data_IF_376405650816
#
_entry.id   IF_376405650816
#
_cell.length_a   1.000
_cell.length_b   1.000
_cell.length_c   1.000
_cell.angle_alpha   90.00
_cell.angle_beta   90.00
_cell.angle_gamma   90.00
#
_symmetry.space_group_name_H-M   'P 1'
#
loop_
_entity.id
_entity.type
_entity.pdbx_description
1 polymer ?
#
# COMPACT_ATOMS: atom_id res chain seq x y z
N UNK A 1 -3.78 22.29 19.44
CA UNK A 1 -2.66 21.64 20.61
C UNK A 1 -1.15 22.44 19.49
N UNK A 2 0.22 22.66 19.85
CA UNK A 2 0.75 23.12 18.95
C UNK A 2 1.79 21.99 19.01
N UNK A 3 2.11 20.88 17.84
CA UNK A 3 3.13 19.99 17.87
C UNK A 3 4.12 20.33 16.93
N UNK A 4 4.44 21.30 16.38
CA UNK A 4 5.69 21.86 15.78
C UNK A 4 7.00 21.45 16.43
N UNK A 5 8.02 20.67 15.68
CA UNK A 5 9.07 20.27 16.44
C UNK A 5 8.90 19.18 17.36
N UNK A 6 7.67 18.51 17.08
CA UNK A 6 7.98 17.69 18.25
C UNK A 6 8.31 16.03 17.55
N UNK A 7 8.95 15.67 18.65
CA UNK A 7 9.36 14.13 18.18
C UNK A 7 8.54 13.29 17.73
N UNK A 8 8.70 12.96 16.45
CA UNK A 8 8.01 11.75 15.71
C UNK A 8 8.29 10.32 15.93
N UNK A 9 7.19 9.70 16.20
CA UNK A 9 7.81 8.11 16.40
C UNK A 9 8.24 7.70 15.40
N UNK A 10 8.95 6.56 15.50
CA UNK A 10 9.82 5.61 14.13
C UNK A 10 9.23 4.16 14.07
N UNK A 11 8.32 3.98 15.45
CA UNK A 11 7.74 2.52 15.45
C UNK A 11 6.25 2.62 14.11
N UNK A 12 6.20 3.31 12.66
CA UNK A 12 5.52 3.70 11.87
C UNK A 12 5.70 2.50 10.74
N UNK A 13 4.62 1.61 10.53
CA UNK A 13 4.68 1.05 8.92
C UNK A 13 3.77 1.45 7.85
N UNK A 14 4.24 2.44 6.90
CA UNK A 14 3.50 2.99 5.89
C UNK A 14 3.22 2.26 4.69
N UNK A 15 2.44 1.87 4.82
CA UNK A 15 1.48 1.16 3.66
C UNK A 15 0.61 1.78 2.95
N UNK A 16 0.69 2.99 2.60
CA UNK A 16 -0.25 3.67 1.83
C UNK A 16 0.14 3.83 0.77
N UNK A 17 -0.83 3.26 -0.01
CA UNK A 17 -0.64 3.24 -1.69
C UNK A 17 -0.48 1.74 -2.09
N UNK A 18 -0.09 0.57 -1.25
CA UNK A 18 0.46 -0.77 -1.09
C UNK A 18 -0.60 -1.59 -1.80
N UNK A 19 -2.08 -1.35 -1.35
CA UNK A 19 -2.97 -1.95 -1.55
C UNK A 19 -3.47 -1.76 -3.00
N UNK A 20 -3.29 -1.05 -4.04
CA UNK A 20 -4.03 -0.68 -4.81
C UNK A 20 -3.64 -1.42 -6.64
N UNK A 21 -2.54 -2.07 -6.14
CA UNK A 21 -1.93 -2.71 -7.58
C UNK A 21 -2.30 -4.40 -7.79
N UNK A 22 -3.40 -4.62 -6.54
CA UNK A 22 -3.32 -5.96 -6.85
C UNK A 22 -4.97 -6.37 -7.41
N UNK A 23 -5.70 -5.04 -7.82
CA UNK A 23 -6.75 -5.08 -8.14
C UNK A 23 -6.53 -4.49 -10.16
N UNK A 24 -5.76 -4.99 -10.51
CA UNK A 24 -5.93 -4.71 -12.08
C UNK A 24 -6.09 -6.24 -12.25
N UNK A 25 -7.43 -6.54 -12.57
CA UNK A 25 -7.93 -7.56 -13.29
C UNK A 25 -7.63 -8.07 -14.66
N UNK A 26 -6.51 -7.30 -15.20
CA UNK A 26 -5.98 -7.81 -16.63
C UNK A 26 -4.59 -8.58 -16.70
N UNK A 27 -4.76 -9.43 -17.27
CA UNK A 27 -3.79 -10.58 -17.77
C UNK A 27 -2.91 -8.91 -18.06
N UNK A 28 -1.60 -8.95 -17.21
CA UNK A 28 -0.55 -8.28 -17.09
C UNK A 28 0.25 -8.70 -18.15
N UNK A 29 1.42 -8.00 -19.00
CA UNK A 29 2.25 -8.43 -19.76
C UNK A 29 2.58 -9.37 -20.15
N UNK A 30 3.08 -10.45 -18.76
CA UNK A 30 3.48 -11.62 -18.45
C UNK A 30 2.19 -12.34 -19.02
N UNK A 31 1.21 -12.48 -18.59
CA UNK A 31 0.25 -12.89 -18.64
C UNK A 31 -0.72 -12.88 -20.38
N UNK A 32 -0.28 -12.12 -21.26
CA UNK A 32 -0.12 -12.15 -22.51
C UNK A 32 0.83 -12.70 -22.96
N UNK A 33 1.94 -13.11 -22.57
CA UNK A 33 2.89 -13.49 -23.47
C UNK A 33 2.61 -15.31 -22.94
N UNK A 34 2.42 -15.64 -21.95
CA UNK A 34 1.66 -16.80 -21.91
C UNK A 34 0.85 -17.39 -22.42
N UNK A 35 -0.04 -16.99 -22.73
CA UNK A 35 -1.32 -16.85 -23.61
C UNK A 35 -1.19 -17.11 -24.76
N UNK A 36 -0.23 -16.16 -25.09
CA UNK A 36 0.11 -16.10 -26.66
C UNK A 36 1.50 -17.32 -27.14
N UNK A 37 1.81 -17.27 -26.38
CA UNK A 37 2.89 -19.11 -26.65
C UNK A 37 2.26 -19.97 -26.48
N UNK A 38 1.04 -20.68 -25.33
CA UNK A 38 0.09 -21.47 -25.47
C UNK A 38 -0.35 -21.61 -26.71
N UNK A 39 -1.08 -20.50 -27.51
CA UNK A 39 -2.21 -20.71 -28.32
C UNK A 39 -1.03 -20.62 -29.80
N UNK A 40 0.22 -20.35 -29.65
CA UNK A 40 1.02 -21.10 -30.76
C UNK A 40 1.55 -21.90 -30.98
N UNK A 41 1.48 -22.55 -29.97
CA UNK A 41 2.15 -24.38 -29.48
C UNK A 41 0.15 -25.20 -30.03
N UNK A 42 -0.94 -24.88 -29.49
CA UNK A 42 -2.18 -25.19 -29.91
C UNK A 42 -2.03 -25.08 -31.67
N UNK A 43 -0.98 -24.09 -32.50
CA UNK A 43 -1.43 -23.99 -33.88
C UNK A 43 -2.48 -23.11 -34.13
N UNK A 44 -3.05 -22.08 -32.98
CA UNK A 44 -3.90 -21.07 -33.47
C UNK A 44 -3.03 -19.58 -33.87
N UNK A 45 -3.88 -18.29 -33.84
CA UNK A 45 -2.78 -17.03 -34.26
C UNK A 45 -3.63 -16.53 -32.66
N UNK A 46 -1.88 -15.83 -32.20
CA UNK A 46 -1.83 -15.03 -31.05
C UNK A 46 -2.87 -13.30 -31.24
N UNK A 47 -2.41 -13.04 -32.83
CA UNK A 47 -3.49 -12.20 -32.66
C UNK A 47 -4.69 -12.16 -32.75
N UNK A 48 -5.39 -13.12 -32.69
CA UNK A 48 -6.92 -13.56 -32.85
C UNK A 48 -6.73 -13.50 -31.33
N UNK A 49 -6.30 -13.99 -30.40
CA UNK A 49 -6.11 -13.93 -29.16
C UNK A 49 -6.05 -12.41 -28.52
N UNK A 50 -4.88 -11.67 -28.89
CA UNK A 50 -4.89 -10.62 -28.38
C UNK A 50 -6.11 -9.78 -28.61
N UNK A 51 -6.91 -9.75 -30.44
CA UNK A 51 -8.08 -8.92 -30.38
C UNK A 51 -9.00 -9.26 -29.39
N UNK A 52 -9.13 -10.63 -29.11
CA UNK A 52 -10.33 -11.02 -28.07
C UNK A 52 -10.23 -10.40 -26.66
N UNK A 53 -9.44 -10.62 -26.30
CA UNK A 53 -9.02 -9.74 -25.05
C UNK A 53 -9.23 -8.46 -24.89
N UNK A 54 -8.52 -7.55 -26.14
CA UNK A 54 -9.14 -6.69 -26.38
C UNK A 54 -10.66 -6.18 -26.07
N UNK A 55 -11.44 -7.01 -27.13
CA UNK A 55 -12.62 -7.04 -26.90
C UNK A 55 -13.54 -7.50 -25.89
N UNK A 56 -12.68 -7.81 -25.11
CA UNK A 56 -13.36 -8.80 -23.27
C UNK A 56 -13.08 -7.30 -22.44
N UNK A 57 -12.77 -6.49 -23.08
CA UNK A 57 -11.62 -4.84 -22.01
C UNK A 57 -10.81 -5.65 -20.85
N UNK A 58 -10.16 -6.69 -21.57
CA UNK A 58 -8.80 -7.12 -21.12
C UNK A 58 -7.61 -6.77 -21.21
N UNK A 59 -7.66 -5.46 -21.93
CA UNK A 59 -6.56 -4.70 -22.00
C UNK A 59 -6.40 -2.91 -21.71
N UNK A 60 -7.47 -3.11 -20.76
CA UNK A 60 -7.16 -1.98 -19.18
C UNK A 60 -5.53 -2.11 -18.74
N UNK A 61 -4.69 -1.75 -19.35
CA UNK A 61 -3.62 -0.74 -19.00
C UNK A 61 -4.11 0.30 -18.22
N UNK A 62 -4.73 0.41 -17.00
CA UNK A 62 -4.45 1.59 -16.60
C UNK A 62 -3.45 1.60 -15.62
N UNK A 63 -2.24 1.86 -16.18
CA UNK A 63 -1.25 2.60 -15.05
C UNK A 63 -2.04 3.38 -14.22
N UNK A 64 -2.24 2.23 -13.21
CA UNK A 64 -2.33 2.60 -11.68
C UNK A 64 -1.77 4.03 -11.43
N UNK A 65 -2.30 4.68 -11.28
CA UNK A 65 -1.38 6.07 -11.04
C UNK A 65 -0.81 6.08 -9.71
N UNK A 66 0.72 5.82 -9.75
CA UNK A 66 1.25 4.86 -8.28
C UNK A 66 1.15 6.65 -7.70
N UNK A 67 0.05 5.63 -6.59
CA UNK A 67 -0.08 6.46 -5.04
C UNK A 67 0.90 7.47 -4.75
N UNK A 68 0.97 8.79 -4.87
CA UNK A 68 1.37 9.76 -4.14
C UNK A 68 0.76 10.55 -2.97
N UNK A 69 0.96 10.39 -2.19
CA UNK A 69 0.59 11.14 -1.04
C UNK A 69 -0.16 12.97 -1.49
N UNK A 70 -0.87 13.36 -1.26
CA UNK A 70 -1.00 14.96 -0.99
C UNK A 70 -0.42 15.38 0.46
N UNK A 71 -0.34 16.77 0.18
CA UNK A 71 0.42 17.60 0.92
C UNK A 71 -0.08 17.54 2.50
N UNK A 72 -2.16 17.59 2.57
CA UNK A 72 -2.66 17.33 3.53
C UNK A 72 -2.37 15.83 4.11
N UNK A 73 -2.39 14.73 3.18
CA UNK A 73 -1.99 13.52 4.11
C UNK A 73 -0.98 13.08 4.54
N UNK A 74 0.48 13.86 3.92
CA UNK A 74 1.60 13.72 4.80
C UNK A 74 2.01 14.33 5.93
N UNK A 75 0.57 15.90 6.21
CA UNK A 75 0.38 16.52 7.61
C UNK A 75 -0.11 16.04 8.73
N UNK A 76 -1.47 15.24 7.83
CA UNK A 76 -2.18 14.20 9.34
C UNK A 76 -1.33 13.00 9.30
N UNK A 77 -0.33 12.40 8.11
CA UNK A 77 0.72 11.14 8.26
C UNK A 77 1.76 11.75 9.53
N UNK A 78 2.31 13.21 9.55
CA UNK A 78 2.97 13.53 11.00
C UNK A 78 2.11 13.85 12.06
N UNK A 79 1.65 14.19 12.13
CA UNK A 79 0.12 14.40 13.16
C UNK A 79 -0.28 13.16 13.83
N UNK A 80 -0.32 12.02 13.22
CA UNK A 80 -0.43 10.85 13.53
C UNK A 80 0.92 10.74 13.94
N UNK A 81 2.18 10.59 13.85
CA UNK A 81 3.19 9.76 14.71
C UNK A 81 3.72 10.48 15.56
N UNK A 82 3.59 11.89 15.80
CA UNK A 82 3.70 12.75 16.75
C UNK A 82 3.06 12.71 18.01
N UNK A 83 1.87 12.30 17.53
CA UNK A 83 0.96 11.76 18.82
C UNK A 83 0.97 10.41 19.20
N UNK A 84 1.42 9.46 18.25
CA UNK A 84 2.27 7.77 18.50
C UNK A 84 3.85 8.18 19.44
N UNK A 85 4.36 9.45 19.48
CA UNK A 85 5.56 9.36 20.00
C UNK A 85 5.41 9.86 21.63
N UNK A 86 4.00 10.70 21.75
CA UNK A 86 4.04 11.23 22.55
C UNK A 86 3.23 10.56 23.89
N UNK A 87 2.58 9.31 23.11
CA UNK A 87 1.79 8.18 23.78
C UNK A 87 2.78 7.19 24.45
N UNK A 88 3.88 7.13 23.49
CA UNK A 88 5.54 6.30 23.63
C UNK A 88 6.12 6.48 25.24
N UNK A 89 6.29 8.20 24.49
CA UNK A 89 7.07 8.56 25.55
C UNK A 89 6.44 8.57 27.45
N UNK A 90 4.64 8.87 27.56
CA UNK A 90 3.82 8.82 28.78
C UNK A 90 4.39 7.44 28.97
N UNK A 91 3.74 6.67 27.90
CA UNK A 91 3.60 4.84 28.43
C UNK A 91 4.52 4.35 29.13
N UNK A 92 6.19 4.42 28.72
CA UNK A 92 7.35 4.02 28.84
C UNK A 92 7.84 4.48 30.32
N UNK A 93 7.21 6.05 30.96
CA UNK A 93 7.75 6.65 32.06
C UNK A 93 7.00 5.94 33.05
N UNK A 94 5.94 5.83 32.54
CA UNK A 94 4.57 5.07 33.39
C UNK A 94 4.97 3.57 33.96
N UNK A 95 5.71 2.54 33.00
CA UNK A 95 5.72 1.61 32.89
C UNK A 95 7.17 0.98 33.89
N UNK A 96 7.84 2.15 33.89
CA UNK A 96 9.15 2.28 34.09
C UNK A 96 9.01 2.11 35.61
N UNK A 97 8.30 3.23 36.02
CA UNK A 97 7.96 3.80 37.59
C UNK A 97 7.29 2.25 38.44
N UNK A 98 6.53 1.62 37.69
CA UNK A 98 6.06 0.03 37.73
C UNK A 98 7.19 -0.85 37.83
N UNK A 99 7.79 -0.78 37.50
CA UNK A 99 9.36 -1.97 37.18
C UNK A 99 8.77 -2.74 35.94
N UNK A 100 8.05 -1.82 35.03
CA UNK A 100 7.56 -3.05 33.96
C UNK A 100 8.09 -2.42 32.72
N UNK A 101 8.15 -2.91 31.85
CA UNK A 101 8.65 -2.67 30.30
C UNK A 101 7.47 -2.09 29.36
N UNK A 102 7.41 -1.18 28.96
CA UNK A 102 6.41 -0.68 27.95
C UNK A 102 6.82 -1.50 26.45
N UNK A 103 6.21 -1.81 25.92
CA UNK A 103 6.67 -2.66 24.86
C UNK A 103 5.43 -1.80 23.66
N UNK A 104 5.91 -0.63 22.89
CA UNK A 104 5.20 0.37 22.06
C UNK A 104 4.88 -0.94 21.24
N UNK A 105 3.61 -0.42 20.50
CA UNK A 105 2.38 -0.67 19.51
C UNK A 105 3.04 0.02 17.99
N UNK A 106 2.76 -0.72 17.11
CA UNK A 106 3.32 -0.59 15.81
C UNK A 106 1.82 0.45 14.88
N UNK A 107 2.22 1.78 14.74
CA UNK A 107 1.43 2.28 13.65
C UNK A 107 1.37 2.14 12.50
N UNK A 108 0.44 1.25 11.97
CA UNK A 108 -0.06 1.05 10.61
C UNK A 108 -0.98 2.25 9.50
N UNK A 109 -0.53 2.92 8.94
CA UNK A 109 -0.88 3.97 7.76
C UNK A 109 -1.10 3.55 6.34
N UNK A 110 -2.12 3.21 6.06
CA UNK A 110 -3.14 2.97 5.36
C UNK A 110 -3.76 3.59 4.19
N UNK A 111 -4.16 3.10 2.96
CA UNK A 111 -4.99 3.87 1.64
C UNK A 111 -5.86 2.64 1.56
N UNK A 112 -7.16 3.31 1.21
CA UNK A 112 -8.35 2.35 0.63
C UNK A 112 -8.81 1.45 2.24
N UNK A 113 -8.51 0.09 1.44
CA UNK A 113 -8.79 -0.75 2.66
C UNK A 113 -7.55 -1.74 3.49
N UNK A 114 -7.60 -2.31 4.76
CA UNK A 114 -7.22 -3.05 5.22
C UNK A 114 -7.48 -4.34 5.32
N UNK A 115 -7.23 -6.04 4.76
CA UNK A 115 -8.04 -7.06 5.91
C UNK A 115 -7.17 -7.24 7.13
N UNK A 116 -8.05 -7.79 7.64
CA UNK A 116 -8.18 -7.67 9.46
C UNK A 116 -8.60 -9.24 9.75
#
# INVERSE_FOLDING_TARGET
>A
MKLDGRRVSTNVDDRRGRGGAAKATGLGLGGIIIVGVITLLLGGDPVEVINDIQQMGGLGTELAEGYSPSAEEEELAVFAKQILAGTEDVWSAIFEQNGLQYTAPKLVLFSGSVQS
#
